data_IF_634922089447
#
_entry.id   IF_634922089447
#
_cell.length_a   1.000
_cell.length_b   1.000
_cell.length_c   1.000
_cell.angle_alpha   90.00
_cell.angle_beta   90.00
_cell.angle_gamma   90.00
#
_symmetry.space_group_name_H-M   'P 1'
#
loop_
_entity.id
_entity.type
_entity.pdbx_description
1 polymer ?
#
# COMPACT_ATOMS: atom_id res chain seq x y z
N UNK A 1 7.71 7.97 -13.22
CA UNK A 1 7.52 9.33 -12.37
C UNK A 1 7.97 9.17 -11.64
N UNK A 2 8.33 10.81 -10.85
CA UNK A 2 8.79 11.45 -9.36
C UNK A 2 8.03 11.34 -8.78
N UNK A 3 7.23 9.90 -8.44
CA UNK A 3 6.53 9.33 -7.21
C UNK A 3 7.38 8.56 -5.72
N UNK A 4 7.01 8.71 -4.85
CA UNK A 4 8.10 7.42 -3.92
C UNK A 4 6.87 6.49 -3.75
N UNK A 5 6.84 5.21 -3.93
CA UNK A 5 5.80 4.01 -3.18
C UNK A 5 6.17 3.54 -2.10
N UNK A 6 5.40 3.69 -1.14
CA UNK A 6 5.56 3.72 0.31
C UNK A 6 4.73 2.38 0.62
N UNK A 7 5.81 1.47 1.09
CA UNK A 7 5.14 -0.32 1.58
C UNK A 7 4.61 -0.40 3.30
N UNK A 8 3.63 -0.14 3.19
CA UNK A 8 3.47 -0.66 4.59
C UNK A 8 3.53 -2.60 5.00
N UNK A 9 4.43 -1.95 5.83
CA UNK A 9 5.13 -3.87 6.10
C UNK A 9 5.06 -4.19 7.46
N UNK A 10 3.38 -4.03 8.48
CA UNK A 10 3.62 -3.90 9.76
C UNK A 10 1.92 -4.15 9.81
N UNK A 11 2.15 -4.53 11.52
CA UNK A 11 0.83 -5.36 11.88
C UNK A 11 1.15 -6.33 12.77
N UNK A 12 -0.08 -6.99 13.47
CA UNK A 12 -0.15 -8.03 14.12
C UNK A 12 -0.17 -8.96 13.57
N UNK A 13 0.26 -9.71 12.94
CA UNK A 13 -0.12 -10.24 12.27
C UNK A 13 -0.21 -12.20 13.09
N UNK A 14 -1.08 -11.81 14.02
CA UNK A 14 -1.31 -13.03 14.75
C UNK A 14 -2.25 -14.23 14.12
N UNK A 15 -2.50 -14.44 13.09
CA UNK A 15 -3.23 -15.40 12.42
C UNK A 15 -2.35 -16.43 11.67
N UNK A 16 -1.12 -16.18 11.08
CA UNK A 16 0.00 -17.29 9.85
C UNK A 16 0.76 -17.06 11.32
N UNK A 17 1.51 -16.68 12.18
CA UNK A 17 2.40 -16.56 13.27
C UNK A 17 3.90 -16.24 12.87
N UNK A 18 3.75 -15.53 11.27
CA UNK A 18 4.70 -15.35 10.68
C UNK A 18 3.73 -13.74 9.90
N UNK A 19 5.32 -13.15 9.30
CA UNK A 19 5.16 -11.98 8.82
C UNK A 19 4.85 -11.97 7.68
N UNK A 20 3.08 -11.14 7.03
CA UNK A 20 2.75 -11.35 6.07
C UNK A 20 3.46 -11.16 4.91
N UNK A 21 4.31 -10.20 4.44
CA UNK A 21 5.01 -9.51 3.55
C UNK A 21 6.06 -10.68 3.20
N UNK A 22 6.46 -11.27 4.36
CA UNK A 22 7.44 -12.43 4.09
C UNK A 22 7.20 -13.63 3.85
N UNK A 23 5.95 -13.77 3.82
CA UNK A 23 4.83 -14.93 3.28
C UNK A 23 5.63 -15.47 1.82
N UNK A 24 5.72 -16.68 1.29
CA UNK A 24 6.30 -17.43 0.13
C UNK A 24 5.22 -17.42 -0.75
N UNK A 25 5.01 -16.81 -1.82
CA UNK A 25 3.91 -17.29 -3.22
C UNK A 25 4.78 -17.37 -3.99
N UNK A 26 4.62 -18.59 -5.17
CA UNK A 26 5.38 -19.34 -5.67
C UNK A 26 6.92 -19.67 -4.78
N UNK A 27 7.71 -19.28 -4.26
CA UNK A 27 8.89 -19.59 -3.75
C UNK A 27 9.18 -18.15 -3.57
N UNK A 28 8.39 -17.09 -3.74
CA UNK A 28 8.76 -15.53 -3.56
C UNK A 28 8.40 -15.02 -2.37
N UNK A 29 8.93 -14.07 -1.47
CA UNK A 29 8.08 -13.24 -0.72
C UNK A 29 6.84 -12.55 -0.81
N UNK A 30 5.94 -12.23 -1.07
CA UNK A 30 4.89 -11.64 -1.23
C UNK A 30 5.37 -10.01 -1.49
N UNK A 31 5.91 -9.38 -0.50
CA UNK A 31 7.09 -7.79 -0.68
C UNK A 31 7.17 -7.79 -1.84
N UNK A 32 8.34 -9.17 -2.21
CA UNK A 32 8.76 -8.80 -3.28
C UNK A 32 8.38 -8.54 -4.24
N UNK A 33 6.84 -8.97 -5.08
CA UNK A 33 6.30 -8.93 -5.80
C UNK A 33 5.80 -7.14 -6.12
N UNK A 34 5.14 -6.91 -4.55
CA UNK A 34 5.01 -5.41 -4.45
C UNK A 34 6.19 -4.33 -4.79
N UNK A 35 7.23 -4.72 -4.51
CA UNK A 35 8.97 -4.04 -4.83
C UNK A 35 9.57 -4.16 -6.25
N UNK A 36 8.60 -5.03 -7.05
CA UNK A 36 9.31 -4.90 -8.08
C UNK A 36 8.19 -4.62 -9.21
N UNK A 37 6.41 -4.36 -8.72
CA UNK A 37 5.95 -3.70 -9.23
C UNK A 37 5.59 -2.61 -9.44
N UNK A 38 6.54 -1.76 -7.92
CA UNK A 38 6.85 -0.59 -8.02
C UNK A 38 8.16 0.27 -8.87
N UNK A 39 9.08 -0.87 -8.65
CA UNK A 39 10.50 -0.73 -9.27
C UNK A 39 10.11 0.12 -11.04
N UNK A 40 9.11 -0.67 -11.02
CA UNK A 40 8.82 0.03 -12.81
C UNK A 40 8.61 1.48 -13.05
N UNK A 41 7.76 2.10 -12.03
CA UNK A 41 7.22 3.20 -12.14
C UNK A 41 7.52 4.07 -11.03
N UNK A 42 8.07 4.42 -9.87
CA UNK A 42 8.39 4.99 -8.87
C UNK A 42 9.72 5.56 -8.94
N UNK A 43 10.04 6.64 -8.54
CA UNK A 43 11.61 6.70 -8.41
C UNK A 43 12.12 6.38 -7.42
N UNK A 44 11.23 6.15 -6.11
CA UNK A 44 11.95 5.85 -5.18
C UNK A 44 11.02 5.08 -3.87
N UNK A 45 11.18 4.02 -3.61
CA UNK A 45 10.52 3.39 -2.98
C UNK A 45 11.35 3.00 -1.31
N UNK A 46 10.11 3.22 -0.08
CA UNK A 46 10.47 2.65 0.63
C UNK A 46 9.63 1.60 1.52
N UNK A 47 9.99 0.74 2.55
CA UNK A 47 9.01 -0.12 3.45
C UNK A 47 9.09 0.67 4.88
N UNK A 48 7.77 0.67 5.41
CA UNK A 48 7.43 1.09 6.70
C UNK A 48 7.82 -0.38 7.72
N UNK A 49 8.22 -0.33 8.58
CA UNK A 49 8.04 -1.99 9.32
C UNK A 49 9.09 -1.54 10.55
N UNK A 50 8.70 -2.20 11.47
CA UNK A 50 9.29 -2.52 12.92
C UNK A 50 10.17 -4.06 12.92
N UNK A 51 10.32 -4.24 11.63
CA UNK A 51 10.51 -5.97 10.98
C UNK A 51 12.05 -5.91 10.61
N UNK A 52 13.13 -5.64 11.31
CA UNK A 52 14.48 -5.66 10.66
C UNK A 52 14.78 -6.96 9.35
N UNK A 53 13.97 -7.68 9.34
CA UNK A 53 14.25 -8.70 8.42
C UNK A 53 13.68 -8.45 6.66
N UNK A 54 13.18 -7.01 6.65
CA UNK A 54 12.36 -6.35 5.84
C UNK A 54 14.09 -5.61 4.84
N UNK A 55 15.12 -5.62 5.69
CA UNK A 55 16.76 -4.41 5.05
C UNK A 55 17.29 -5.80 3.97
N UNK A 56 16.50 -6.72 4.30
CA UNK A 56 17.32 -7.82 2.95
C UNK A 56 17.21 -7.60 1.11
N UNK A 57 15.48 -6.84 1.29
CA UNK A 57 15.25 -6.37 0.17
C UNK A 57 15.84 -5.26 -0.70
N UNK A 58 17.09 -4.78 0.09
CA UNK A 58 17.75 -3.21 -0.69
C UNK A 58 16.78 -2.42 -0.77
N UNK A 59 15.77 -2.17 -0.19
CA UNK A 59 14.84 -1.03 0.08
C UNK A 59 15.23 -0.47 1.30
N UNK A 60 15.16 0.99 1.54
CA UNK A 60 15.37 1.49 2.32
C UNK A 60 14.03 1.50 3.59
N UNK A 61 14.08 0.78 4.75
CA UNK A 61 13.41 0.34 5.97
C UNK A 61 13.28 1.31 6.84
N UNK A 62 12.46 1.71 7.13
CA UNK A 62 11.87 2.72 8.78
C UNK A 62 10.89 2.07 9.63
N UNK A 63 11.23 2.92 10.41
CA UNK A 63 10.17 2.07 11.51
C UNK A 63 9.18 3.07 11.98
N UNK A 64 8.11 2.71 12.66
CA UNK A 64 7.20 3.67 12.43
C UNK A 64 7.56 4.82 13.66
N UNK A 65 7.32 6.13 13.42
CA UNK A 65 7.52 7.37 13.94
C UNK A 65 7.00 7.19 15.69
N UNK A 66 5.68 7.03 15.33
CA UNK A 66 4.40 7.15 16.32
C UNK A 66 4.06 5.42 16.32
N UNK A 67 4.72 4.72 17.43
CA UNK A 67 4.31 3.55 17.67
C UNK A 67 2.51 3.07 17.54
N UNK A 68 1.97 1.89 17.07
CA UNK A 68 0.60 1.62 17.70
C UNK A 68 -0.16 2.17 17.26
N UNK A 69 -0.06 2.82 16.00
CA UNK A 69 -0.80 4.00 15.39
C UNK A 69 -1.39 3.30 13.89
N UNK A 70 -1.55 1.95 13.60
CA UNK A 70 -1.49 0.93 12.56
C UNK A 70 -1.28 1.81 11.57
N UNK A 71 -2.41 1.76 10.09
CA UNK A 71 -2.10 2.14 9.22
C UNK A 71 -2.08 3.61 9.01
N UNK A 72 -2.78 4.23 9.59
CA UNK A 72 -2.35 5.92 9.55
C UNK A 72 -0.95 6.13 10.16
N UNK A 73 -0.66 5.61 11.55
CA UNK A 73 0.93 5.70 11.72
C UNK A 73 2.10 5.67 10.47
N UNK A 74 1.47 4.52 9.60
CA UNK A 74 2.83 3.94 8.72
C UNK A 74 2.35 4.88 7.65
N UNK A 75 1.27 5.32 7.25
CA UNK A 75 1.07 6.47 6.28
C UNK A 75 1.67 7.69 6.56
N UNK A 76 1.70 8.28 8.05
CA UNK A 76 2.24 9.20 8.71
C UNK A 76 3.95 9.10 8.41
N UNK A 77 4.32 8.15 9.02
CA UNK A 77 6.27 7.92 8.98
C UNK A 77 6.10 7.89 7.00
N UNK A 78 5.32 7.07 6.24
CA UNK A 78 5.99 6.84 4.87
C UNK A 78 6.18 8.80 4.63
N UNK A 79 5.01 9.04 4.59
CA UNK A 79 4.87 10.44 4.26
C UNK A 79 6.04 11.33 4.48
N UNK A 80 6.60 11.46 5.85
CA UNK A 80 7.79 12.10 6.76
C UNK A 80 8.55 11.70 5.58
N UNK A 81 8.91 10.54 5.98
CA UNK A 81 10.48 10.19 4.92
C UNK A 81 10.59 10.24 3.58
N UNK A 82 9.37 10.50 2.78
CA UNK A 82 9.36 10.78 1.42
C UNK A 82 9.95 12.01 1.03
N UNK A 83 10.60 12.39 -0.36
CA UNK A 83 10.68 13.41 -0.62
C UNK A 83 10.05 13.56 -2.00
N UNK A 84 9.13 13.15 -2.27
CA UNK A 84 8.12 13.52 -3.32
C UNK A 84 7.07 13.59 -3.46
N UNK A 85 6.47 15.04 -4.08
CA UNK A 85 4.94 15.16 -3.22
C UNK A 85 3.89 14.06 -4.06
N UNK A 86 3.86 12.95 -4.64
CA UNK A 86 2.90 12.27 -5.27
C UNK A 86 3.21 10.79 -4.12
N UNK A 87 2.63 9.99 -3.65
CA UNK A 87 3.31 8.87 -2.64
C UNK A 87 2.63 7.83 -2.99
N UNK A 88 2.73 6.64 -3.85
CA UNK A 88 1.24 5.76 -3.67
C UNK A 88 1.97 4.50 -2.33
N UNK A 89 0.60 4.76 -1.82
CA UNK A 89 0.85 3.83 -0.54
C UNK A 89 0.25 2.43 -1.15
N UNK A 90 0.86 1.47 -0.21
CA UNK A 90 0.56 -0.17 -0.46
C UNK A 90 1.26 -1.22 0.70
N UNK A 91 0.29 -1.68 1.22
CA UNK A 91 0.17 -2.98 1.82
C UNK A 91 1.00 -4.10 1.08
N UNK A 92 1.93 -4.38 1.84
CA UNK A 92 2.59 -5.71 1.94
C UNK A 92 2.69 -6.54 1.03
N UNK A 93 0.69 -7.16 1.52
CA UNK A 93 -0.15 -8.36 1.11
C UNK A 93 -0.61 -8.03 -0.42
N UNK A 94 -0.35 -7.71 -0.76
CA UNK A 94 -1.32 -7.50 -2.03
C UNK A 94 -0.26 -7.97 -3.24
N UNK A 95 0.50 -9.10 -3.69
CA UNK A 95 1.23 -9.41 -4.49
C UNK A 95 0.66 -9.62 -6.14
N UNK A 96 -0.19 -9.31 -6.49
CA UNK A 96 -0.67 -9.05 -7.80
C UNK A 96 -1.25 -7.81 -7.87
N UNK A 97 -0.80 -6.87 -7.50
CA UNK A 97 -0.92 -5.49 -8.19
C UNK A 97 0.11 -5.06 -9.25
N UNK A 98 -0.35 -4.63 -9.96
CA UNK A 98 0.45 -4.13 -11.81
C UNK A 98 1.05 -3.12 -11.97
N UNK A 99 2.02 -3.11 -12.06
CA UNK A 99 3.12 -1.74 -12.83
C UNK A 99 2.19 -0.75 -13.27
N UNK A 100 1.08 -1.31 -14.23
CA UNK A 100 0.18 -0.71 -14.87
C UNK A 100 -0.69 0.38 -14.45
N UNK A 101 -1.36 -0.55 -13.18
CA UNK A 101 -2.25 0.03 -12.34
C UNK A 101 -1.28 1.40 -11.70
N UNK A 102 -0.42 0.83 -10.83
CA UNK A 102 0.22 1.73 -10.16
C UNK A 102 0.30 2.80 -11.47
N UNK A 103 0.87 2.74 -12.37
CA UNK A 103 1.30 3.96 -13.84
C UNK A 103 0.09 4.51 -13.40
N UNK A 104 -1.44 3.78 -14.18
CA UNK A 104 -2.83 4.14 -14.48
C UNK A 104 -2.91 5.44 -12.75
N UNK A 105 -3.15 4.73 -11.78
CA UNK A 105 -3.49 5.17 -11.16
C UNK A 105 -3.04 6.54 -10.18
N UNK A 106 -1.99 6.66 -10.52
CA UNK A 106 -0.77 8.01 -10.28
C UNK A 106 -1.30 9.43 -11.20
N UNK A 107 -1.29 8.42 -12.29
CA UNK A 107 -1.71 9.72 -13.38
C UNK A 107 -3.36 10.41 -13.25
N UNK A 108 -4.35 9.42 -12.43
CA UNK A 108 -5.64 9.79 -12.20
C UNK A 108 -5.55 10.52 -10.92
N UNK A 109 -4.30 10.89 -10.34
CA UNK A 109 -4.98 11.22 -9.12
C UNK A 109 -5.10 12.56 -8.92
N UNK A 110 -4.71 13.67 -10.42
CA UNK A 110 -4.64 14.73 -10.50
C UNK A 110 -3.76 15.65 -9.10
N UNK A 111 -5.13 16.66 -8.69
CA UNK A 111 -4.18 17.42 -7.53
C UNK A 111 -5.64 17.35 -6.66
N UNK A 112 -5.96 16.16 -6.39
CA UNK A 112 -6.60 15.22 -5.01
C UNK A 112 -5.67 15.12 -3.68
N UNK A 113 -5.99 15.03 -2.55
CA UNK A 113 -5.07 15.16 -1.29
C UNK A 113 -4.68 13.73 -1.05
N UNK A 114 -5.64 13.16 -1.54
CA UNK A 114 -5.62 11.21 -1.44
C UNK A 114 -6.70 10.80 -2.67
N UNK A 115 -6.29 9.83 -3.30
CA UNK A 115 -6.57 9.65 -4.29
C UNK A 115 -7.17 7.69 -4.04
N UNK A 116 -8.71 7.05 -3.81
CA UNK A 116 -8.40 5.68 -3.93
C UNK A 116 -9.35 5.26 -5.04
N UNK A 117 -8.63 4.13 -4.90
CA UNK A 117 -9.26 3.03 -6.08
C UNK A 117 -10.69 2.00 -5.11
N UNK A 118 -11.80 2.08 -5.67
CA UNK A 118 -12.66 1.52 -5.13
C UNK A 118 -13.55 0.21 -6.53
N UNK A 119 -13.36 -0.81 -5.93
CA UNK A 119 -13.63 -2.36 -6.65
C UNK A 119 -15.04 -3.06 -5.80
N UNK A 120 -16.62 -3.32 -6.29
CA UNK A 120 -17.32 -3.73 -5.88
C UNK A 120 -17.72 -3.13 -4.59
N UNK A 121 -17.99 -1.85 -4.78
CA UNK A 121 -18.89 -1.03 -3.60
C UNK A 121 -17.60 -0.80 -2.39
N UNK A 122 -16.55 -1.15 -2.44
CA UNK A 122 -15.55 -1.29 -1.68
C UNK A 122 -14.31 -0.75 -1.82
N UNK A 123 -13.94 0.72 -1.16
CA UNK A 123 -12.97 1.27 -1.22
C UNK A 123 -11.59 0.86 -0.60
N UNK A 124 -10.53 0.38 -1.14
CA UNK A 124 -9.26 -0.17 -0.76
C UNK A 124 -8.34 1.03 -0.09
N UNK A 125 -8.69 1.21 1.14
CA UNK A 125 -8.13 2.61 1.83
C UNK A 125 -6.63 1.97 1.73
N UNK A 126 -5.81 1.37 1.89
CA UNK A 126 -4.41 1.20 2.02
C UNK A 126 -3.70 0.65 0.60
N UNK A 127 -4.43 0.53 -0.90
CA UNK A 127 -3.83 1.34 -2.24
C UNK A 127 -4.44 2.42 -2.48
N UNK A 128 -3.69 3.24 -3.05
CA UNK A 128 -3.51 4.29 -3.72
C UNK A 128 -2.53 5.54 -3.21
N UNK A 129 -3.23 6.77 -3.87
CA UNK A 129 -2.10 7.75 -3.88
C UNK A 129 -2.62 8.72 -3.15
N UNK A 130 -1.41 9.30 -2.32
CA UNK A 130 -1.45 10.14 -1.17
C UNK A 130 -0.39 11.24 -1.49
N UNK A 131 -0.85 12.50 -1.96
CA UNK A 131 0.02 14.11 -1.57
C UNK A 131 0.58 14.05 -0.29
N UNK A 132 1.64 14.61 -0.54
CA UNK A 132 2.87 15.03 0.48
C UNK A 132 2.54 16.28 1.55
N UNK A 133 1.31 16.37 1.15
CA UNK A 133 0.39 17.98 1.72
C UNK A 133 -0.15 17.22 2.71
N UNK A 134 -0.85 15.83 2.73
CA UNK A 134 -1.62 15.41 4.13
C UNK A 134 -0.75 15.08 5.14
N UNK A 135 0.69 15.17 4.94
CA UNK A 135 1.43 14.90 5.98
C UNK A 135 1.84 15.30 7.66
N UNK A 136 0.89 16.51 8.30
CA UNK A 136 0.37 17.05 8.96
C UNK A 136 -0.76 16.71 9.65
N UNK A 137 -2.10 16.00 8.80
CA UNK A 137 -3.37 15.91 9.19
C UNK A 137 -2.31 14.65 9.50
N UNK A 138 -2.35 13.23 9.01
CA UNK A 138 -1.80 12.02 9.39
C UNK A 138 -1.09 12.01 10.76
N UNK A 139 -0.28 12.79 10.54
CA UNK A 139 0.34 13.64 12.34
C UNK A 139 -0.70 14.00 12.94
N UNK A 140 -1.24 14.38 13.29
CA UNK A 140 -2.47 14.91 14.45
C UNK A 140 -3.74 13.73 14.40
N UNK A 141 -4.15 12.93 13.58
CA UNK A 141 -4.67 11.93 13.44
C UNK A 141 -4.01 10.75 14.30
N UNK A 142 -3.17 10.63 14.16
CA UNK A 142 -1.88 9.93 14.68
C UNK A 142 -1.68 9.94 16.32
N UNK A 143 -1.53 11.07 16.70
CA UNK A 143 -1.22 11.98 17.93
C UNK A 143 -2.26 11.79 18.78
N UNK A 144 -4.17 11.97 18.05
CA UNK A 144 -5.32 12.25 18.52
C UNK A 144 -5.91 10.52 18.66
N UNK A 145 -5.26 9.70 18.31
CA UNK A 145 -5.50 8.23 18.32
C UNK A 145 -6.78 8.22 16.92
N UNK A 146 -7.07 9.08 16.26
CA UNK A 146 -7.89 9.13 15.52
C UNK A 146 -7.45 7.92 14.16
N UNK A 147 -7.49 6.60 14.20
CA UNK A 147 -6.90 5.60 13.50
C UNK A 147 -7.80 4.57 12.75
N UNK A 148 -9.05 5.19 12.79
CA UNK A 148 -10.03 4.52 11.42
C UNK A 148 -9.25 5.58 9.82
N UNK A 149 -8.70 4.76 9.47
CA UNK A 149 -8.59 5.22 8.08
C UNK A 149 -9.34 5.16 6.81
N UNK A 150 -10.49 4.94 7.02
CA UNK A 150 -11.83 5.71 6.37
C UNK A 150 -12.27 6.31 6.87
N UNK A 151 -12.06 7.23 8.08
CA UNK A 151 -12.20 8.41 8.61
C UNK A 151 -11.36 9.45 8.09
N UNK A 152 -10.35 9.04 8.58
CA UNK A 152 -8.93 10.34 7.93
C UNK A 152 -8.82 10.43 6.81
N UNK A 153 -9.23 9.57 6.24
CA UNK A 153 -9.49 10.19 4.00
C UNK A 153 -10.66 10.11 4.14
N UNK A 154 -11.37 10.68 4.84
CA UNK A 154 -13.23 11.17 4.32
C UNK A 154 -12.86 12.23 4.58
N UNK A 155 -11.90 12.69 5.62
CA UNK A 155 -11.96 14.07 6.17
C UNK A 155 -11.05 14.93 5.39
N UNK A 156 -10.54 14.20 4.21
CA UNK A 156 -9.70 14.92 3.39
C UNK A 156 -10.29 15.15 1.86
N UNK A 157 -9.72 16.02 1.05
CA UNK A 157 -10.58 16.09 0.01
C UNK A 157 -9.98 14.59 -0.65
N UNK A 158 -10.89 13.64 -0.74
CA UNK A 158 -10.38 12.20 -1.09
C UNK A 158 -11.23 12.01 -2.42
N UNK A 159 -10.80 11.63 -3.71
CA UNK A 159 -11.04 11.55 -4.79
C UNK A 159 -11.19 10.15 -4.44
N UNK A 160 -12.62 9.29 -4.54
CA UNK A 160 -12.49 7.54 -5.07
C UNK A 160 -12.72 7.34 -6.38
N UNK A 161 -12.26 6.85 -6.84
CA UNK A 161 -12.55 5.90 -8.37
C UNK A 161 -13.05 4.70 -8.50
N UNK A 162 -14.24 4.76 -9.38
CA UNK A 162 -14.50 3.25 -9.71
C UNK A 162 -13.53 2.63 -10.80
N UNK A 163 -13.13 1.86 -10.17
CA UNK A 163 -11.65 1.14 -11.38
C UNK A 163 -12.61 0.50 -12.19
N UNK A 164 -13.61 -0.38 -11.80
CA UNK A 164 -14.83 -1.14 -12.72
C UNK A 164 -15.30 -0.59 -14.50
N UNK A 165 -15.20 0.65 -13.68
CA UNK A 165 -16.06 1.57 -14.90
C UNK A 165 -14.44 2.34 -15.74
N UNK A 166 -13.62 2.71 -14.89
CA UNK A 166 -12.32 3.70 -15.66
C UNK A 166 -10.78 2.60 -16.28
N UNK A 167 -11.00 1.83 -15.49
CA UNK A 167 -9.17 1.38 -15.72
C UNK A 167 -9.46 0.17 -16.34
N UNK A 168 -9.33 0.05 -17.75
CA UNK A 168 -9.68 -0.57 -19.21
C UNK A 168 -8.95 -2.08 -18.60
N UNK A 169 -7.63 -2.30 -18.62
CA UNK A 169 -7.00 -3.66 -17.59
C UNK A 169 -7.99 -4.56 -16.30
N UNK A 170 -8.86 -4.14 -16.03
CA UNK A 170 -9.42 -4.46 -14.72
C UNK A 170 -9.49 -6.18 -14.75
N UNK A 171 -8.71 -6.33 -13.13
CA UNK A 171 -8.26 -7.48 -12.89
C UNK A 171 -8.94 -7.36 -11.39
N UNK A 172 -9.66 -8.25 -10.94
CA UNK A 172 -10.22 -8.39 -9.09
C UNK A 172 -9.05 -8.37 -9.07
N UNK A 173 -7.98 -9.64 -9.35
CA UNK A 173 -7.21 -10.46 -8.46
C UNK A 173 -6.01 -8.95 -8.09
N UNK A 174 -6.21 -7.63 -8.41
CA UNK A 174 -5.38 -6.84 -8.12
C UNK A 174 -5.22 -6.36 -7.11
N UNK A 175 -6.45 -6.39 -6.08
CA UNK A 175 -6.86 -6.30 -4.81
C UNK A 175 -6.95 -7.35 -3.94
N UNK A 176 -6.43 -8.84 -4.25
CA UNK A 176 -6.30 -9.74 -3.88
C UNK A 176 -5.38 -9.72 -2.37
N UNK A 177 -5.99 -9.43 -1.52
CA UNK A 177 -4.77 -9.62 -0.15
C UNK A 177 -5.01 -10.93 0.07
N UNK A 178 -3.66 -11.68 0.60
CA UNK A 178 -3.46 -13.09 0.88
C UNK A 178 -3.49 -13.32 2.37
N UNK A 179 -4.51 -13.27 3.08
CA UNK A 179 -4.49 -13.32 4.65
C UNK A 179 -4.57 -14.71 5.22
N UNK A 180 -5.06 -16.18 4.45
CA UNK A 180 -4.64 -17.50 4.87
C UNK A 180 -4.09 -18.08 3.88
N UNK A 181 -3.52 -19.18 4.52
CA UNK A 181 -2.68 -20.04 3.40
C UNK A 181 -4.06 -20.91 2.18
N UNK A 182 -5.25 -20.92 2.42
CA UNK A 182 -6.10 -21.45 1.62
C UNK A 182 -5.85 -20.00 0.28
N UNK A 183 -6.19 -19.21 0.91
CA UNK A 183 -5.96 -17.47 0.15
C UNK A 183 -4.49 -18.25 -1.10
N UNK A 184 -3.78 -18.84 -0.60
CA UNK A 184 -2.59 -18.11 -1.11
C UNK A 184 -2.53 -19.45 -2.42
N UNK A 185 -2.79 -20.57 -1.92
CA UNK A 185 -3.08 -21.80 -2.60
C UNK A 185 -4.06 -21.70 -3.83
N UNK A 186 -5.01 -20.75 -3.99
CA UNK A 186 -5.72 -20.34 -4.53
C UNK A 186 -5.35 -19.84 -5.89
N UNK A 187 -4.53 -18.42 -5.17
CA UNK A 187 -3.83 -17.74 -5.92
C UNK A 187 -2.60 -17.67 -6.62
N UNK A 188 -2.09 -18.64 -6.02
CA UNK A 188 -0.60 -19.50 -6.84
C UNK A 188 -1.10 -21.10 -7.52
N UNK A 189 -2.79 -21.49 -7.94
CA UNK A 189 -2.89 -22.25 -9.06
C UNK A 189 -3.19 -21.05 -9.74
N UNK A 190 -3.78 -19.69 -9.69
CA UNK A 190 -4.38 -18.62 -10.76
C UNK A 190 -3.27 -18.39 -11.72
N UNK A 191 -2.36 -17.75 -10.91
CA UNK A 191 -1.49 -17.15 -11.43
C UNK A 191 -0.15 -18.21 -12.29
N UNK A 192 -0.48 -19.66 -12.93
CA UNK A 192 0.17 -20.30 -13.77
C UNK A 192 -0.94 -20.45 -15.07
N UNK A 193 -1.78 -19.84 -15.26
CA UNK A 193 -2.25 -19.34 -16.43
C UNK A 193 -2.13 -18.40 -16.88
#
# INVERSE_FOLDING_TARGET
MQATGIILAGGKSSRMGVDKGLVLLNGKPMIQYVIEALKEVVSNIIIISNNASYNKFGVPVYSDIIKNKGPVGGIYTGLYHSTTELNFCISCDVPMISSDFIFWLLNKSGNASITLPMCKDKVHQMIGVYSKQVLSYFKESAEKEHLKLSQVNKDMACEIIDIEKEYANFDELIFSNINTKNELINIAHESKH
#
